data_IF_019644935274
#
_entry.id   IF_019644935274
#
_cell.length_a   1.000
_cell.length_b   1.000
_cell.length_c   1.000
_cell.angle_alpha   90.00
_cell.angle_beta   90.00
_cell.angle_gamma   90.00
#
_symmetry.space_group_name_H-M   'P 1'
#
loop_
_entity.id
_entity.type
_entity.pdbx_description
1 polymer ?
#
# COMPACT_ATOMS: atom_id res chain seq x y z
N UNK A 1 36.42 16.60 14.37
CA UNK A 1 35.62 15.57 15.08
C UNK A 1 35.05 14.38 14.02
N UNK A 2 35.59 13.46 13.99
CA UNK A 2 35.80 12.65 13.27
C UNK A 2 34.51 11.03 13.84
N UNK A 3 33.68 11.61 12.77
CA UNK A 3 32.60 10.26 12.61
C UNK A 3 32.67 9.02 13.74
N UNK A 4 32.63 9.01 15.29
CA UNK A 4 31.61 8.39 16.19
C UNK A 4 30.35 7.48 15.49
N UNK A 5 30.08 8.26 14.77
CA UNK A 5 28.36 7.47 14.27
C UNK A 5 28.81 6.25 13.54
N UNK A 6 29.33 5.72 12.96
CA UNK A 6 30.48 4.42 12.47
C UNK A 6 31.01 3.77 12.91
N UNK A 7 31.25 3.60 13.96
CA UNK A 7 32.56 2.21 14.58
C UNK A 7 32.45 1.42 15.16
N UNK A 8 30.90 0.95 14.87
CA UNK A 8 30.48 -0.50 15.82
C UNK A 8 29.86 -1.89 14.63
N UNK A 9 30.03 -2.28 14.71
CA UNK A 9 29.54 -3.65 13.69
C UNK A 9 27.81 -3.62 14.58
N UNK A 10 27.92 -2.87 15.88
CA UNK A 10 26.48 -3.27 16.67
C UNK A 10 25.70 -2.30 15.71
N UNK A 11 25.97 -1.11 15.20
CA UNK A 11 24.67 -0.43 14.45
C UNK A 11 24.53 -0.80 13.14
N UNK A 12 25.36 -1.42 12.20
CA UNK A 12 24.90 -2.09 10.89
C UNK A 12 24.10 -3.33 11.16
N UNK A 13 24.11 -4.07 12.49
CA UNK A 13 22.97 -5.42 12.50
C UNK A 13 21.89 -4.47 12.97
N UNK A 14 21.53 -3.29 13.82
CA UNK A 14 20.60 -2.74 14.20
C UNK A 14 19.83 -1.67 13.16
N UNK A 15 20.63 -1.77 11.73
CA UNK A 15 20.37 -0.68 10.90
C UNK A 15 19.68 -1.77 9.92
N UNK A 16 19.75 -3.18 9.44
CA UNK A 16 19.74 -4.07 8.99
C UNK A 16 18.45 -4.82 9.42
N UNK A 17 17.86 -4.43 11.00
CA UNK A 17 16.88 -4.73 11.42
C UNK A 17 15.64 -3.77 10.69
N UNK A 18 16.08 -2.60 11.26
CA UNK A 18 15.28 -1.43 10.71
C UNK A 18 14.65 -1.36 9.58
N UNK A 19 15.88 -2.00 8.18
CA UNK A 19 15.34 -1.46 7.00
C UNK A 19 14.54 -3.24 6.81
N UNK A 20 15.06 -3.83 7.26
CA UNK A 20 13.97 -5.26 7.05
C UNK A 20 12.85 -4.57 7.65
N UNK A 21 12.20 -4.68 8.77
CA UNK A 21 11.45 -3.77 9.19
C UNK A 21 10.30 -2.96 8.43
N UNK A 22 10.96 -1.83 7.83
CA UNK A 22 10.33 -0.80 6.85
C UNK A 22 10.16 -1.57 5.60
N UNK A 23 11.21 -2.71 4.91
CA UNK A 23 10.62 -3.01 3.56
C UNK A 23 9.19 -3.55 3.68
N UNK A 24 9.45 -4.30 5.24
CA UNK A 24 7.73 -5.77 4.95
C UNK A 24 6.91 -4.07 5.50
N UNK A 25 7.04 -3.43 6.25
CA UNK A 25 5.88 -2.00 6.67
C UNK A 25 5.70 -1.52 4.76
N UNK A 26 6.00 -0.97 3.98
CA UNK A 26 5.91 -0.70 2.80
C UNK A 26 5.28 -1.98 2.00
N UNK A 27 5.98 -3.39 1.82
CA UNK A 27 5.54 -4.34 1.09
C UNK A 27 4.28 -4.64 1.69
N UNK A 28 3.82 -5.11 2.83
CA UNK A 28 2.45 -5.45 3.15
C UNK A 28 1.81 -4.43 3.48
N UNK A 29 1.54 -2.71 3.96
CA UNK A 29 0.86 -2.18 4.13
C UNK A 29 0.50 -1.11 3.32
N UNK A 30 1.25 -0.71 2.42
CA UNK A 30 0.69 -0.32 1.26
C UNK A 30 -0.14 -0.95 0.06
N UNK A 31 0.45 -2.09 -0.43
CA UNK A 31 -0.77 -3.09 -1.24
C UNK A 31 -1.91 -3.47 -0.82
N UNK A 32 -2.22 -3.66 0.84
CA UNK A 32 -3.55 -3.83 1.31
C UNK A 32 -4.27 -2.95 1.50
N UNK A 33 -3.83 -1.17 1.88
CA UNK A 33 -4.42 -0.18 1.31
C UNK A 33 -5.48 0.07 -0.36
N UNK A 34 -4.22 -0.28 -0.87
CA UNK A 34 -4.61 -0.24 -2.13
C UNK A 34 -6.03 -1.02 -2.86
N UNK A 35 -5.58 -2.27 -2.09
CA UNK A 35 -6.26 -3.45 -2.44
C UNK A 35 -8.02 -3.04 -1.77
N UNK A 36 -8.06 -2.60 -0.92
CA UNK A 36 -9.22 -2.46 -0.02
C UNK A 36 -9.72 -1.14 -0.88
N UNK A 37 -8.78 -0.11 -1.10
CA UNK A 37 -9.95 0.98 -1.80
C UNK A 37 -10.22 0.75 -3.47
N UNK A 38 -9.43 -0.38 -4.05
CA UNK A 38 -10.03 -0.97 -5.56
C UNK A 38 -11.43 -1.27 -5.12
N UNK A 39 -11.55 -2.55 -3.94
CA UNK A 39 -12.72 -3.31 -3.97
C UNK A 39 -14.07 -2.74 -3.37
N UNK A 40 -13.80 -1.12 -2.36
CA UNK A 40 -14.75 -0.51 -2.68
C UNK A 40 -15.34 0.56 -3.90
N UNK A 41 -14.16 0.99 -4.53
CA UNK A 41 -14.33 1.35 -5.86
C UNK A 41 -15.21 0.33 -6.90
N UNK A 42 -14.86 -0.82 -6.98
CA UNK A 42 -15.44 -1.92 -7.82
C UNK A 42 -17.28 -1.54 -7.34
N UNK A 43 -17.19 -2.26 -5.73
CA UNK A 43 -18.55 -2.16 -5.68
C UNK A 43 -19.53 -0.98 -5.81
N UNK A 44 -18.75 0.21 -5.56
CA UNK A 44 -19.16 1.68 -5.83
C UNK A 44 -19.90 1.95 -7.46
N UNK A 45 -18.90 1.34 -8.43
CA UNK A 45 -19.12 0.85 -10.05
C UNK A 45 -20.14 0.57 -10.49
N UNK A 46 -20.40 -1.08 -10.03
CA UNK A 46 -21.40 -1.94 -10.54
C UNK A 46 -22.75 -1.65 -9.68
N UNK A 47 -22.91 -0.83 -8.77
CA UNK A 47 -23.61 0.09 -8.11
C UNK A 47 -24.41 1.01 -9.11
N UNK A 48 -23.61 2.10 -9.23
CA UNK A 48 -24.13 3.03 -10.40
C UNK A 48 -24.21 2.20 -11.72
N UNK A 49 -23.73 1.18 -12.11
CA UNK A 49 -24.25 0.64 -13.07
C UNK A 49 -25.19 0.09 -13.24
N UNK A 50 -25.75 -0.52 -12.20
CA UNK A 50 -27.75 -1.39 -12.33
C UNK A 50 -28.11 0.03 -11.99
N UNK A 51 -28.14 0.85 -11.39
CA UNK A 51 -28.56 2.30 -11.31
C UNK A 51 -29.06 2.61 -12.56
N UNK A 52 -27.86 2.50 -13.61
CA UNK A 52 -27.71 3.15 -14.88
C UNK A 52 -28.89 2.50 -15.77
N UNK A 53 -28.43 0.91 -15.95
CA UNK A 53 -29.26 -0.03 -16.85
C UNK A 53 -30.77 0.02 -16.32
N UNK A 54 -31.09 0.07 -15.11
CA UNK A 54 -32.27 0.58 -14.65
C UNK A 54 -32.77 1.54 -15.02
N UNK A 55 -32.58 2.79 -15.28
CA UNK A 55 -32.67 4.22 -15.72
C UNK A 55 -33.00 4.20 -17.12
N UNK A 56 -32.09 3.13 -18.05
CA UNK A 56 -32.10 2.96 -19.25
C UNK A 56 -33.62 2.00 -20.30
N UNK A 57 -33.78 1.01 -18.80
CA UNK A 57 -34.50 0.41 -19.30
C UNK A 57 -36.07 1.33 -19.26
N UNK A 58 -36.15 1.92 -17.85
CA UNK A 58 -37.42 2.63 -18.25
C UNK A 58 -37.67 3.42 -18.40
N UNK A 59 -36.28 4.39 -19.19
CA UNK A 59 -36.71 5.17 -20.80
C UNK A 59 -37.15 4.29 -21.83
N UNK A 60 -36.40 3.14 -21.89
CA UNK A 60 -36.84 2.49 -23.08
C UNK A 60 -38.81 1.88 -23.05
N UNK A 61 -39.13 1.50 -21.90
CA UNK A 61 -40.14 1.49 -21.96
C UNK A 61 -41.23 2.70 -22.22
N UNK A 62 -40.11 4.01 -21.60
CA UNK A 62 -41.41 5.13 -21.85
C UNK A 62 -41.50 5.55 -23.67
N UNK A 63 -40.14 5.41 -24.24
CA UNK A 63 -40.40 5.52 -24.84
C UNK A 63 -40.98 4.78 -26.19
N UNK A 64 -40.97 3.28 -25.70
CA UNK A 64 -42.10 2.32 -26.46
C UNK A 64 -43.57 2.87 -26.27
N UNK A 65 -43.85 3.02 -25.36
CA UNK A 65 -45.06 3.61 -24.62
C UNK A 65 -45.75 5.24 -26.00
N UNK A 66 -44.82 6.03 -26.05
CA UNK A 66 -44.62 7.00 -26.56
C UNK A 66 -45.09 7.20 -28.18
N UNK A 67 -43.94 5.82 -28.80
CA UNK A 67 -44.11 5.40 -29.95
C UNK A 67 -45.32 4.58 -30.41
N UNK A 68 -45.90 4.20 -29.33
CA UNK A 68 -47.69 3.64 -29.41
C UNK A 68 -48.25 4.48 -29.61
N UNK A 69 -48.54 5.56 -28.42
CA UNK A 69 -49.28 6.67 -28.61
C UNK A 69 -49.26 7.63 -30.13
N UNK A 70 -50.14 6.84 -30.84
CA UNK A 70 -50.43 7.79 -32.12
C UNK A 70 -50.81 9.83 -32.03
N UNK A 71 -51.03 9.82 -30.82
CA UNK A 71 -51.51 10.94 -30.91
C UNK A 71 -50.89 11.74 -29.69
N UNK A 72 -50.51 12.57 -30.14
CA UNK A 72 -50.57 14.70 -29.30
C UNK A 72 -48.90 14.70 -28.72
N UNK A 73 -48.24 13.97 -29.13
CA UNK A 73 -46.79 14.33 -28.82
C UNK A 73 -46.46 15.61 -28.63
N UNK A 74 -46.11 16.21 -27.45
CA UNK A 74 -46.12 17.85 -26.77
C UNK A 74 -44.31 17.85 -27.49
N UNK A 75 -43.50 18.95 -28.21
CA UNK A 75 -42.14 19.18 -28.15
C UNK A 75 -41.69 19.42 -27.02
N UNK A 76 -42.17 19.36 -26.11
CA UNK A 76 -41.38 19.40 -24.89
C UNK A 76 -41.27 18.15 -24.03
N UNK A 77 -42.00 17.00 -24.12
CA UNK A 77 -41.75 15.36 -24.04
C UNK A 77 -40.40 15.14 -24.77
N UNK A 78 -40.57 15.12 -26.00
CA UNK A 78 -39.27 15.14 -26.95
C UNK A 78 -38.10 16.14 -26.34
N UNK A 79 -38.00 16.82 -25.80
CA UNK A 79 -37.04 17.63 -25.70
C UNK A 79 -36.60 16.85 -23.99
N UNK A 80 -37.10 16.40 -23.26
CA UNK A 80 -36.87 15.87 -21.98
C UNK A 80 -36.31 14.19 -22.08
N UNK A 81 -37.14 13.79 -22.90
CA UNK A 81 -36.40 12.65 -23.73
C UNK A 81 -34.81 12.82 -23.96
N UNK A 82 -34.88 13.75 -24.95
CA UNK A 82 -33.38 13.54 -25.90
C UNK A 82 -32.44 14.53 -24.66
N UNK A 83 -32.81 15.03 -23.36
CA UNK A 83 -32.13 16.02 -22.72
C UNK A 83 -32.01 14.13 -21.42
N UNK A 84 -32.55 13.86 -21.07
CA UNK A 84 -32.41 12.81 -20.71
C UNK A 84 -31.20 11.55 -21.25
N UNK A 85 -31.95 11.07 -22.54
CA UNK A 85 -30.69 10.35 -23.41
C UNK A 85 -29.47 10.74 -23.09
N UNK A 86 -29.02 12.01 -23.53
CA UNK A 86 -28.06 12.63 -23.82
C UNK A 86 -27.12 12.66 -21.95
N UNK A 87 -27.72 12.37 -20.95
CA UNK A 87 -27.60 12.69 -19.66
C UNK A 87 -26.92 11.61 -19.45
N UNK A 88 -27.49 9.98 -19.66
CA UNK A 88 -27.58 8.67 -19.93
C UNK A 88 -26.59 8.78 -20.85
N UNK A 89 -26.07 9.01 -21.95
CA UNK A 89 -24.41 8.89 -22.62
C UNK A 89 -23.39 8.99 -21.81
N UNK A 90 -23.70 10.50 -21.43
CA UNK A 90 -22.48 11.20 -20.17
C UNK A 90 -22.25 10.30 -19.25
N UNK A 91 -23.12 9.63 -18.39
CA UNK A 91 -22.95 8.69 -17.60
C UNK A 91 -22.31 7.20 -17.68
N UNK A 92 -22.95 6.73 -19.15
CA UNK A 92 -22.39 5.44 -19.47
C UNK A 92 -20.75 5.53 -20.52
N UNK A 93 -20.05 6.94 -20.84
CA UNK A 93 -18.87 7.67 -20.77
C UNK A 93 -18.04 7.37 -19.63
N UNK A 94 -18.71 7.96 -18.83
CA UNK A 94 -18.35 8.34 -16.99
C UNK A 94 -18.38 7.04 -16.76
N UNK A 95 -18.87 5.96 -16.78
CA UNK A 95 -18.84 4.57 -15.89
C UNK A 95 -17.34 3.45 -16.82
N UNK A 96 -17.77 4.05 -17.99
CA UNK A 96 -16.57 2.93 -19.09
C UNK A 96 -14.90 3.84 -18.75
N UNK A 97 -14.81 5.15 -18.54
CA UNK A 97 -13.98 5.64 -17.90
C UNK A 97 -13.26 5.17 -16.59
N UNK A 98 -13.90 5.09 -16.07
CA UNK A 98 -13.89 4.32 -14.47
C UNK A 98 -13.56 3.31 -14.33
N UNK A 99 -14.27 2.47 -15.24
CA UNK A 99 -13.94 0.88 -15.65
C UNK A 99 -12.08 0.66 -16.26
N UNK A 100 -12.01 1.75 -16.90
CA UNK A 100 -10.45 1.65 -17.68
C UNK A 100 -9.39 2.19 -16.34
N UNK A 101 -9.54 2.72 -15.27
CA UNK A 101 -9.28 3.04 -14.23
C UNK A 101 -9.61 2.08 -13.36
N UNK A 102 -10.10 1.14 -12.94
CA UNK A 102 -9.55 -0.46 -12.48
C UNK A 102 -9.28 -1.08 -13.08
N UNK A 103 -9.53 -1.22 -14.24
CA UNK A 103 -8.43 -2.16 -15.19
C UNK A 103 -7.06 -1.94 -14.90
N UNK A 104 -6.35 -0.69 -14.92
CA UNK A 104 -5.05 -0.25 -14.92
C UNK A 104 -4.78 -0.41 -13.45
N UNK A 105 -5.40 -0.07 -12.75
CA UNK A 105 -5.28 -0.60 -10.85
C UNK A 105 -5.10 -1.85 -10.66
N UNK A 106 -5.95 -3.03 -11.28
CA UNK A 106 -5.74 -4.13 -11.47
C UNK A 106 -4.13 -4.83 -11.59
N UNK A 107 -3.92 -4.68 -12.62
CA UNK A 107 -2.68 -4.58 -13.05
C UNK A 107 -1.33 -4.16 -11.94
N UNK A 108 -1.43 -2.81 -11.26
CA UNK A 108 -0.49 -2.52 -9.93
C UNK A 108 -0.86 -3.55 -8.86
N UNK A 109 -2.44 -4.07 -9.09
CA UNK A 109 -2.37 -5.07 -7.72
C UNK A 109 -1.69 -6.41 -7.69
N UNK A 110 -1.90 -7.15 -9.19
CA UNK A 110 -0.68 -7.81 -9.85
C UNK A 110 0.89 -7.86 -9.73
N UNK A 111 1.46 -7.01 -10.06
CA UNK A 111 2.43 -6.43 -9.38
C UNK A 111 3.24 -6.14 -7.96
N UNK A 112 2.44 -5.69 -7.21
CA UNK A 112 2.52 -5.61 -5.74
C UNK A 112 2.40 -6.53 -5.43
N UNK A 113 1.40 -7.83 -5.61
CA UNK A 113 1.61 -9.19 -5.24
C UNK A 113 3.02 -10.30 -5.28
N UNK A 114 3.50 -9.40 -6.87
CA UNK A 114 4.89 -10.26 -6.64
C UNK A 114 6.02 -9.82 -6.00
N UNK A 115 5.98 -8.51 -5.97
CA UNK A 115 6.55 -7.61 -5.22
C UNK A 115 7.15 -7.88 -3.77
N UNK A 116 5.64 -8.46 -3.07
CA UNK A 116 5.20 -9.15 -1.77
C UNK A 116 5.86 -10.05 -1.82
N UNK A 117 5.65 -10.94 -2.47
CA UNK A 117 6.62 -12.55 -2.70
C UNK A 117 7.91 -12.67 -2.79
N UNK A 118 8.58 -11.30 -2.92
CA UNK A 118 9.92 -11.46 -3.34
C UNK A 118 10.23 -10.98 -1.93
N UNK A 119 9.85 -9.38 -1.29
CA UNK A 119 10.75 -8.69 -0.41
C UNK A 119 10.20 -8.96 0.37
N UNK A 120 9.29 -9.77 1.29
CA UNK A 120 8.39 -9.77 2.58
C UNK A 120 9.36 -10.99 2.74
N UNK A 121 9.62 -12.02 2.35
CA UNK A 121 10.65 -13.05 2.81
C UNK A 121 11.98 -12.24 3.12
N UNK A 122 12.51 -11.68 2.06
CA UNK A 122 13.83 -10.81 2.44
C UNK A 122 13.74 -10.15 3.45
N UNK A 123 12.78 -8.98 3.66
CA UNK A 123 12.83 -8.54 5.04
C UNK A 123 12.80 -9.45 6.03
N UNK A 124 11.95 -10.14 6.42
CA UNK A 124 12.01 -11.30 7.57
C UNK A 124 13.44 -11.94 7.66
N UNK A 125 14.36 -12.25 6.65
CA UNK A 125 15.38 -12.71 6.64
C UNK A 125 16.59 -11.71 7.19
N UNK A 126 16.54 -10.74 6.74
CA UNK A 126 17.24 -9.46 7.12
C UNK A 126 17.19 -9.22 8.35
N UNK A 127 15.73 -9.26 9.06
CA UNK A 127 15.60 -8.95 10.24
C UNK A 127 15.88 -9.97 11.49
N UNK A 128 16.26 -11.67 11.01
CA UNK A 128 16.55 -12.58 11.57
C UNK A 128 17.96 -12.60 11.48
N UNK A 129 18.93 -12.48 10.45
CA UNK A 129 20.23 -12.43 10.12
C UNK A 129 20.74 -11.35 11.01
N UNK A 130 20.06 -9.58 10.95
CA UNK A 130 20.73 -8.49 11.65
C UNK A 130 20.70 -8.92 13.49
N UNK A 131 19.58 -9.92 13.68
CA UNK A 131 19.08 -10.02 15.30
C UNK A 131 20.04 -10.86 15.86
N UNK A 132 20.42 -11.66 15.33
CA UNK A 132 21.47 -13.43 15.24
C UNK A 132 22.83 -12.63 15.36
N UNK A 133 22.88 -11.68 14.34
CA UNK A 133 24.40 -10.80 14.79
C UNK A 133 24.69 -9.69 15.45
N UNK A 134 24.03 -8.89 15.73
CA UNK A 134 23.57 -8.27 16.77
C UNK A 134 23.90 -8.96 17.75
N UNK A 135 23.22 -9.79 18.62
CA UNK A 135 23.46 -10.69 19.66
C UNK A 135 24.72 -11.22 19.75
N UNK A 136 25.28 -11.80 19.18
CA UNK A 136 26.67 -12.22 18.91
C UNK A 136 27.46 -11.23 18.90
N UNK A 137 27.92 -9.99 18.28
CA UNK A 137 28.07 -8.91 18.39
C UNK A 137 28.29 -8.30 19.86
N UNK A 138 27.11 -8.42 20.42
CA UNK A 138 27.04 -7.63 21.67
C UNK A 138 27.75 -8.58 22.39
N UNK A 139 27.67 -9.68 22.82
CA UNK A 139 28.75 -10.33 23.44
C UNK A 139 29.73 -10.67 23.89
N UNK A 140 30.47 -10.60 22.86
CA UNK A 140 31.87 -10.22 22.31
C UNK A 140 32.47 -8.71 22.91
N UNK A 141 31.61 -7.47 22.44
CA UNK A 141 31.55 -6.23 23.13
C UNK A 141 31.32 -6.47 24.51
N UNK A 142 30.47 -7.16 25.22
CA UNK A 142 30.65 -7.23 26.93
C UNK A 142 31.63 -8.03 27.11
N UNK A 143 32.14 -8.64 26.41
CA UNK A 143 33.47 -9.64 27.19
C UNK A 143 34.56 -8.59 26.83
N UNK A 144 34.46 -7.68 25.76
CA UNK A 144 36.01 -6.90 25.52
C UNK A 144 35.53 -5.97 26.72
N UNK A 145 34.95 -5.06 26.79
CA UNK A 145 34.42 -4.27 28.04
C UNK A 145 34.65 -4.87 29.55
N UNK A 146 34.24 -5.98 29.54
CA UNK A 146 34.61 -6.91 31.04
C UNK A 146 36.09 -6.95 31.00
N UNK A 147 36.88 -7.25 30.17
CA UNK A 147 38.25 -7.51 29.87
C UNK A 147 38.94 -5.82 30.13
N UNK A 148 38.72 -4.92 29.77
CA UNK A 148 38.97 -3.53 29.77
C UNK A 148 38.78 -2.78 31.18
N UNK A 149 38.02 -3.26 31.87
CA UNK A 149 37.50 -2.79 33.12
C UNK A 149 38.76 -3.34 34.25
N UNK A 150 38.55 -4.88 33.87
CA UNK A 150 39.99 -5.81 34.90
C UNK A 150 40.80 -5.01 34.28
N UNK A 151 41.29 -4.69 33.02
CA UNK A 151 42.28 -3.89 32.75
C UNK A 151 42.78 -2.81 33.86
N UNK A 152 42.10 -1.92 33.62
CA UNK A 152 41.87 -0.41 34.30
C UNK A 152 41.65 -0.96 36.03
N UNK A 153 41.59 -1.89 36.74
CA UNK A 153 41.59 -2.13 38.10
C UNK A 153 42.67 -2.27 38.13
N UNK A 154 43.54 -3.19 37.76
CA UNK A 154 44.61 -3.64 37.81
C UNK A 154 45.87 -2.44 37.58
N UNK A 155 45.55 -1.62 36.87
CA UNK A 155 46.36 -0.76 36.64
C UNK A 155 46.32 0.65 37.38
N UNK A 156 44.90 0.66 38.12
CA UNK A 156 44.64 1.50 39.32
C UNK A 156 45.58 0.90 40.90
N UNK A 157 45.47 -0.70 40.52
CA UNK A 157 45.92 -1.18 41.62
C UNK A 157 47.48 -0.88 41.98
N UNK A 158 47.90 -1.07 40.99
CA UNK A 158 49.78 -0.95 40.44
C UNK A 158 50.38 0.31 40.72
N UNK A 159 49.14 1.08 40.41
CA UNK A 159 49.81 2.93 40.69
C UNK A 159 49.28 3.25 41.95
N UNK A 160 48.21 2.43 43.09
CA UNK A 160 48.36 2.80 43.87
C UNK A 160 49.25 1.85 45.04
N UNK A 161 50.50 0.81 44.64
CA UNK A 161 51.11 0.46 45.37
C UNK A 161 52.38 0.66 45.06
N UNK A 162 52.38 1.60 44.22
CA UNK A 162 53.63 2.16 43.83
C UNK A 162 53.33 3.64 43.85
N UNK A 163 53.33 4.76 44.88
CA UNK A 163 53.31 6.28 45.12
C UNK A 163 54.38 6.82 44.55
#
# INVERSE_FOLDING_TARGET
MENSFFSGSENLYKYLVTVGILLITLTVYYPLKEKQELEILTIKIKNELKILEFKINDNKKNVDILKNAKSGITSSSLILIQKSQYENSINQISCENKFLELESRKFYIIIYGIVFWLFFPLGVFLIFYGFKKWNSTKKIDDEIRALEKKKLEVEIENLSRNP
#
